data_IF_212968753619
#
_entry.id   IF_212968753619
#
_cell.length_a   1.000
_cell.length_b   1.000
_cell.length_c   1.000
_cell.angle_alpha   90.00
_cell.angle_beta   90.00
_cell.angle_gamma   90.00
#
_symmetry.space_group_name_H-M   'P 1'
#
loop_
_entity.id
_entity.type
_entity.pdbx_description
1 polymer ?
#
# COMPACT_ATOMS: atom_id res chain seq x y z
N UNK A 1 -6.25 -13.00 -5.19
CA UNK A 1 -5.04 -12.53 -5.19
C UNK A 1 -5.75 -11.52 -4.18
N UNK A 2 -4.66 -11.60 -2.83
CA UNK A 2 -5.21 -10.44 -1.25
C UNK A 2 -5.13 -9.25 -1.70
N UNK A 3 -4.06 -9.14 -2.86
CA UNK A 3 -3.68 -7.68 -2.94
C UNK A 3 -4.59 -6.89 -3.19
N UNK A 4 -5.80 -7.08 -4.00
CA UNK A 4 -6.77 -6.38 -4.19
C UNK A 4 -7.49 -5.81 -2.93
N UNK A 5 -7.56 -6.86 -1.72
CA UNK A 5 -8.15 -6.49 -0.17
C UNK A 5 -7.43 -4.85 -0.38
N UNK A 6 -6.25 -4.56 -0.30
CA UNK A 6 -5.43 -3.30 -0.61
C UNK A 6 -6.21 -1.95 -1.20
N UNK A 7 -6.45 -2.08 -2.43
CA UNK A 7 -7.02 -1.31 -3.48
C UNK A 7 -8.78 -1.49 -3.88
N UNK A 8 -9.41 -1.95 -2.51
CA UNK A 8 -11.32 -2.01 -2.91
C UNK A 8 -11.25 -0.45 -2.38
N UNK A 9 -12.28 0.60 -3.12
CA UNK A 9 -12.48 1.56 -2.64
C UNK A 9 -13.40 1.52 -1.58
N UNK A 10 -13.59 2.28 -0.92
CA UNK A 10 -13.96 1.98 0.15
C UNK A 10 -14.90 3.98 0.16
N UNK A 11 -15.98 3.98 1.01
CA UNK A 11 -16.91 5.31 1.66
C UNK A 11 -15.89 5.49 2.84
N UNK A 12 -15.28 6.75 3.17
CA UNK A 12 -14.93 7.40 4.33
C UNK A 12 -15.55 8.75 4.70
N UNK A 13 -16.09 8.96 5.86
CA UNK A 13 -16.27 10.41 6.18
C UNK A 13 -14.81 11.16 6.81
N UNK A 14 -14.71 12.32 6.28
CA UNK A 14 -13.67 13.04 6.85
C UNK A 14 -13.62 13.38 8.09
N UNK A 15 -13.11 13.64 9.11
CA UNK A 15 -13.71 13.72 10.88
C UNK A 15 -13.65 15.15 10.21
N UNK A 16 -12.49 16.05 9.95
CA UNK A 16 -12.43 17.15 9.61
C UNK A 16 -13.12 18.44 8.56
N UNK A 17 -13.66 17.83 7.46
CA UNK A 17 -14.68 18.36 6.52
C UNK A 17 -15.66 17.76 6.51
N UNK A 18 -16.61 16.60 7.21
CA UNK A 18 -17.78 16.07 7.57
C UNK A 18 -17.98 15.74 6.14
N UNK A 19 -17.10 15.54 4.66
CA UNK A 19 -17.46 15.17 3.80
C UNK A 19 -17.55 13.28 3.91
N UNK A 20 -18.29 12.95 2.24
CA UNK A 20 -17.54 11.48 2.11
C UNK A 20 -16.72 11.44 1.20
N UNK A 21 -15.78 10.56 1.08
CA UNK A 21 -14.24 10.47 0.41
C UNK A 21 -14.60 9.08 -0.24
N UNK A 22 -14.43 9.27 -1.55
CA UNK A 22 -13.81 7.55 -1.98
C UNK A 22 -12.00 7.25 -1.71
N UNK A 23 -12.21 6.55 -0.97
CA UNK A 23 -10.50 6.34 -1.35
C UNK A 23 -9.86 5.03 -1.23
N UNK A 24 -9.19 4.46 -1.39
CA UNK A 24 -8.22 3.19 -0.91
C UNK A 24 -8.60 2.31 0.12
N UNK A 25 -9.27 1.23 0.26
CA UNK A 25 -8.89 0.84 1.55
C UNK A 25 -7.48 1.00 1.95
N UNK A 26 -6.06 0.89 1.57
CA UNK A 26 -5.19 1.01 2.03
C UNK A 26 -4.98 2.47 2.58
N UNK A 27 -5.85 3.47 1.56
CA UNK A 27 -5.72 4.97 2.44
C UNK A 27 -6.69 4.87 3.12
N UNK A 28 -7.57 4.36 3.41
CA UNK A 28 -8.47 4.43 4.76
C UNK A 28 -7.37 4.13 6.35
N UNK A 29 -6.40 3.13 5.46
CA UNK A 29 -6.07 2.05 7.01
C UNK A 29 -4.58 2.74 7.64
N UNK A 30 -4.04 4.13 6.29
CA UNK A 30 -3.04 4.54 6.66
C UNK A 30 -3.66 5.33 7.42
N UNK A 31 -4.80 6.63 6.99
CA UNK A 31 -5.28 7.73 7.78
C UNK A 31 -5.72 7.24 9.04
N UNK A 32 -5.95 6.26 9.31
CA UNK A 32 -6.83 5.51 10.72
C UNK A 32 -5.91 5.15 11.55
N UNK A 33 -4.36 5.08 11.48
CA UNK A 33 -3.27 5.21 11.97
C UNK A 33 -2.98 6.60 12.16
N UNK A 34 -3.57 7.99 11.85
CA UNK A 34 -2.80 9.19 11.99
C UNK A 34 -1.42 9.40 11.31
N UNK A 35 -1.41 8.76 10.18
CA UNK A 35 -0.06 8.53 9.66
C UNK A 35 -0.01 10.20 8.60
N UNK A 36 0.51 10.78 9.07
CA UNK A 36 0.59 11.69 7.51
C UNK A 36 2.17 11.23 6.29
N UNK A 37 1.51 11.56 5.33
CA UNK A 37 2.47 11.18 3.95
C UNK A 37 3.34 11.89 4.19
N UNK A 38 4.09 13.11 4.65
CA UNK A 38 5.30 13.72 4.52
C UNK A 38 6.39 13.07 5.43
N UNK A 39 6.00 13.30 6.78
CA UNK A 39 6.34 12.58 8.09
C UNK A 39 7.16 11.30 7.57
N UNK A 40 5.89 10.37 7.49
CA UNK A 40 5.71 9.10 6.89
C UNK A 40 6.73 8.65 5.98
N UNK A 41 6.99 9.46 4.86
CA UNK A 41 7.99 9.21 4.03
C UNK A 41 9.47 10.20 4.09
N UNK A 42 9.43 11.14 5.17
CA UNK A 42 10.89 11.33 5.41
C UNK A 42 11.38 10.39 6.04
N UNK A 43 10.94 9.91 6.93
CA UNK A 43 11.09 9.11 8.30
C UNK A 43 12.19 8.15 7.51
N UNK A 44 11.28 7.29 6.15
CA UNK A 44 11.57 5.97 5.96
C UNK A 44 12.02 6.49 4.80
N UNK A 45 12.42 7.46 4.40
CA UNK A 45 13.30 7.96 3.15
C UNK A 45 12.54 7.32 2.14
N UNK A 46 11.75 7.34 1.74
CA UNK A 46 10.52 6.97 0.72
C UNK A 46 10.14 7.79 -1.00
N UNK A 47 10.36 7.62 -1.75
CA UNK A 47 10.16 8.30 -3.29
C UNK A 47 8.44 8.59 -3.40
N UNK A 48 8.68 10.41 -3.60
CA UNK A 48 7.09 10.70 -3.57
C UNK A 48 6.09 9.75 -4.60
N UNK A 49 6.93 10.08 -5.86
CA UNK A 49 6.09 9.94 -7.31
C UNK A 49 5.39 8.52 -6.66
N UNK A 50 5.96 7.55 -6.30
CA UNK A 50 5.98 5.90 -6.39
C UNK A 50 5.36 6.23 -5.24
N UNK A 51 5.47 6.72 -3.89
CA UNK A 51 4.47 6.59 -2.69
C UNK A 51 3.10 6.96 -3.35
N UNK A 52 2.79 8.45 -3.45
CA UNK A 52 1.60 9.08 -4.24
C UNK A 52 1.04 8.01 -5.44
N UNK A 53 1.25 7.51 -5.90
CA UNK A 53 0.87 6.51 -7.16
C UNK A 53 0.57 5.28 -6.46
N UNK A 54 1.13 4.78 -5.53
CA UNK A 54 0.50 3.42 -4.75
C UNK A 54 -0.60 3.39 -4.23
N UNK A 55 -0.58 4.96 -2.96
CA UNK A 55 -1.86 5.37 -2.52
C UNK A 55 -3.23 5.34 -3.52
N UNK A 56 -2.78 6.08 -4.81
CA UNK A 56 -4.08 6.34 -5.47
C UNK A 56 -4.39 4.96 -6.33
N UNK A 57 -3.57 4.16 -6.18
CA UNK A 57 -3.97 2.54 -7.18
C UNK A 57 -2.84 2.85 -8.71
N UNK A 58 -2.51 3.60 -9.15
CA UNK A 58 -1.63 3.59 -10.48
C UNK A 58 -0.94 2.59 -10.34
N UNK A 59 -0.06 2.41 -8.95
CA UNK A 59 1.10 1.36 -9.33
C UNK A 59 0.16 0.33 -7.96
N UNK A 60 0.48 -0.99 -7.99
CA UNK A 60 0.15 -2.50 -7.52
C UNK A 60 0.94 -3.04 -6.13
N UNK A 61 2.39 -2.77 -7.00
CA UNK A 61 3.59 -4.06 -6.84
C UNK A 61 3.65 -5.30 -7.58
N UNK A 62 2.22 -5.40 -8.30
CA UNK A 62 2.65 -7.07 -9.40
C UNK A 62 3.50 -6.82 -10.36
N UNK A 63 3.79 -6.17 -11.05
CA UNK A 63 4.83 -5.67 -12.16
C UNK A 63 6.12 -5.33 -11.45
N UNK A 64 6.51 -5.31 -10.07
CA UNK A 64 7.50 -5.05 -9.73
C UNK A 64 8.71 -6.58 -10.11
N UNK A 65 9.90 -5.64 -10.46
CA UNK A 65 10.90 -6.48 -11.08
C UNK A 65 12.19 -6.93 -10.09
N UNK A 66 11.94 -5.67 -9.61
CA UNK A 66 13.02 -5.04 -8.85
C UNK A 66 12.69 -5.34 -7.41
N UNK A 67 13.23 -6.42 -6.27
CA UNK A 67 12.71 -6.25 -4.78
C UNK A 67 13.05 -5.09 -3.54
N UNK A 68 14.01 -4.08 -4.60
CA UNK A 68 14.87 -3.24 -3.45
C UNK A 68 14.38 -2.00 -4.19
N UNK A 69 13.69 -2.12 -5.34
CA UNK A 69 13.15 -0.84 -5.98
C UNK A 69 12.18 -0.27 -5.12
N UNK A 70 12.15 1.04 -5.31
CA UNK A 70 10.78 1.96 -4.43
C UNK A 70 9.50 1.46 -4.09
N UNK A 71 8.88 0.67 -5.18
CA UNK A 71 7.54 0.00 -4.58
C UNK A 71 7.53 -0.90 -3.72
N UNK A 72 8.68 -1.58 -4.00
CA UNK A 72 8.84 -2.91 -2.77
C UNK A 72 9.32 -2.22 -1.53
N UNK A 73 10.17 -0.86 -1.13
CA UNK A 73 10.68 -0.70 -0.28
C UNK A 73 9.14 0.14 0.43
N UNK A 74 8.66 0.81 -0.14
CA UNK A 74 6.45 0.82 0.11
C UNK A 74 6.28 0.45 0.76
N UNK A 75 5.90 -0.91 -0.11
CA UNK A 75 5.15 -2.05 0.49
C UNK A 75 5.65 -2.61 1.55
N UNK A 76 7.14 -3.21 1.62
CA UNK A 76 7.55 -3.78 2.60
C UNK A 76 6.93 -3.11 4.06
N UNK A 77 7.49 -1.66 3.65
CA UNK A 77 7.09 -0.66 5.24
C UNK A 77 5.73 -0.88 5.49
N UNK A 78 4.81 -0.68 4.90
CA UNK A 78 3.30 -0.25 5.15
C UNK A 78 2.57 -1.80 5.65
N UNK A 79 3.45 -3.13 5.31
CA UNK A 79 2.93 -4.09 5.63
C UNK A 79 3.72 -4.40 7.20
N UNK A 80 4.78 -4.21 7.47
CA UNK A 80 5.43 -3.75 8.78
C UNK A 80 4.53 -3.02 9.73
N UNK A 81 4.30 -1.48 9.18
CA UNK A 81 3.16 -0.85 9.93
C UNK A 81 1.82 -1.59 9.86
N UNK A 82 1.48 -2.21 9.24
CA UNK A 82 0.12 -3.11 9.21
C UNK A 82 -0.74 -2.23 8.74
N UNK A 83 -0.76 -1.78 7.79
CA UNK A 83 -1.32 -0.80 6.92
C UNK A 83 -1.46 -1.94 5.66
N UNK A 84 -0.84 -2.62 4.94
CA UNK A 84 -0.77 -3.59 4.22
C UNK A 84 -1.14 -4.60 4.34
N UNK A 85 -2.36 -5.25 3.82
CA UNK A 85 -3.17 -6.66 4.14
C UNK A 85 -2.95 -7.65 2.93
N UNK A 86 -2.58 -8.81 4.11
CA UNK A 86 -2.19 -9.85 3.51
C UNK A 86 -0.93 -10.48 2.52
N UNK A 87 -1.04 -11.14 1.76
CA UNK A 87 0.89 -11.50 1.25
C UNK A 87 1.28 -10.11 0.21
N UNK A 88 2.40 -10.21 0.26
CA UNK A 88 3.36 -9.28 -0.48
C UNK A 88 3.00 -9.46 -2.52
N UNK A 89 2.84 -8.60 -3.11
CA UNK A 89 2.71 -9.07 -4.04
C UNK A 89 3.53 -10.14 -4.93
N UNK A 90 4.87 -10.31 -5.02
CA UNK A 90 5.81 -11.03 -5.44
C UNK A 90 6.21 -12.29 -4.41
N UNK A 91 5.64 -12.51 -2.95
CA UNK A 91 5.86 -13.60 -2.45
C UNK A 91 4.49 -14.56 -3.05
N UNK A 92 3.65 -14.11 -3.89
CA UNK A 92 2.95 -15.08 -4.71
C UNK A 92 3.67 -16.00 -5.44
N UNK A 93 4.67 -15.22 -6.25
CA UNK A 93 5.07 -16.23 -6.88
C UNK A 93 6.24 -17.30 -6.52
N UNK A 94 6.01 -17.76 -5.55
CA UNK A 94 7.16 -18.83 -4.78
C UNK A 94 6.01 -20.25 -4.37
N UNK A 95 4.83 -20.21 -4.93
CA UNK A 95 3.95 -21.08 -4.24
C UNK A 95 3.80 -22.13 -5.70
N UNK A 96 4.40 -22.00 -6.29
CA UNK A 96 4.49 -23.09 -7.54
C UNK A 96 5.74 -23.91 -7.78
N UNK A 97 6.59 -24.16 -7.14
CA UNK A 97 7.70 -25.17 -7.67
C UNK A 97 7.79 -26.49 -6.18
N UNK A 98 6.75 -26.50 -5.93
CA UNK A 98 6.97 -28.18 -5.46
C UNK A 98 6.40 -28.92 -5.19
N UNK A 99 5.21 -29.68 -6.43
CA UNK A 99 4.76 -30.74 -6.28
C UNK A 99 5.62 -32.02 -7.51
N UNK A 100 5.94 -32.90 -6.64
CA UNK A 100 6.78 -34.23 -7.15
C UNK A 100 6.57 -34.51 -8.74
#
# INVERSE_FOLDING_TARGET
MDIEKNFRMVKIRDPETREEKIVTALRARFDSKCLDDTKYRKKHNLEKSTFSKLMARRVNGLKVRDFEGNTARIIKQLKKDGVWVGSLPWEIKEEVKDVC
#
